data_IF_346556794883
#
_entry.id   IF_346556794883
#
_cell.length_a   1.000
_cell.length_b   1.000
_cell.length_c   1.000
_cell.angle_alpha   90.00
_cell.angle_beta   90.00
_cell.angle_gamma   90.00
#
_symmetry.space_group_name_H-M   'P 1'
#
loop_
_entity.id
_entity.type
_entity.pdbx_description
1 polymer ?
#
# COMPACT_ATOMS: atom_id res chain seq x y z
N UNK A 1 6.15 10.20 20.35
CA UNK A 1 5.14 11.20 19.39
C UNK A 1 4.59 11.73 20.37
N UNK A 2 4.07 12.90 19.97
CA UNK A 2 2.84 13.59 21.27
C UNK A 2 1.98 13.72 20.48
N UNK A 3 0.59 13.36 20.80
CA UNK A 3 -0.44 13.17 19.97
C UNK A 3 -1.52 14.39 20.40
N UNK A 4 -2.07 15.22 19.62
CA UNK A 4 -2.92 16.24 19.96
C UNK A 4 -4.34 16.23 19.07
N UNK A 5 -5.31 16.50 19.58
CA UNK A 5 -6.83 16.57 19.05
C UNK A 5 -6.51 17.66 17.92
N UNK A 6 -6.90 17.61 16.70
CA UNK A 6 -7.27 17.89 15.69
C UNK A 6 -8.74 18.57 15.45
N UNK A 7 -9.29 19.93 14.90
CA UNK A 7 -10.41 19.89 14.40
C UNK A 7 -10.38 19.81 12.95
N UNK A 8 -11.73 20.45 12.24
CA UNK A 8 -11.82 20.13 10.87
C UNK A 8 -11.56 19.03 10.15
N UNK A 9 -11.88 17.83 10.69
CA UNK A 9 -12.23 16.06 10.09
C UNK A 9 -13.20 16.02 9.51
N UNK A 10 -13.10 15.76 8.55
CA UNK A 10 -14.06 15.04 7.94
C UNK A 10 -14.26 13.41 7.43
N UNK A 11 -15.50 12.46 8.43
CA UNK A 11 -14.87 11.37 8.15
C UNK A 11 -16.36 10.75 7.15
N UNK A 12 -16.20 9.79 6.52
CA UNK A 12 -17.17 9.09 5.04
C UNK A 12 -16.85 7.39 6.23
N UNK A 13 -17.91 6.78 6.58
CA UNK A 13 -17.89 5.24 6.30
C UNK A 13 -17.97 4.51 4.91
N UNK A 14 -17.33 3.72 4.32
CA UNK A 14 -16.95 2.97 3.17
C UNK A 14 -17.14 1.50 3.97
N UNK A 15 -18.68 1.26 3.03
CA UNK A 15 -19.05 -0.36 3.25
C UNK A 15 -18.71 -1.26 2.58
N UNK A 16 -17.62 -2.24 3.07
CA UNK A 16 -16.78 -3.43 1.82
C UNK A 16 -15.88 -2.47 0.74
N UNK A 17 -15.48 -4.08 0.42
CA UNK A 17 -14.39 -3.39 -0.67
C UNK A 17 -15.12 -2.71 -2.10
N UNK A 18 -16.57 -2.71 -2.06
CA UNK A 18 -17.17 -2.07 -3.36
C UNK A 18 -17.57 -0.90 -3.50
N UNK A 19 -17.52 -0.37 -2.00
CA UNK A 19 -17.18 1.28 -1.67
C UNK A 19 -15.57 1.73 -1.62
N UNK A 20 -14.63 0.81 -0.76
CA UNK A 20 -13.41 0.92 -0.23
C UNK A 20 -12.85 0.95 -1.55
N UNK A 21 -12.57 0.54 -2.76
CA UNK A 21 -11.59 0.26 -3.37
C UNK A 21 -11.60 1.31 -4.71
N UNK A 22 -12.55 1.34 -4.99
CA UNK A 22 -13.33 2.47 -5.70
C UNK A 22 -12.78 4.34 -5.21
N UNK A 23 -12.90 4.49 -4.29
CA UNK A 23 -12.50 5.32 -3.45
C UNK A 23 -10.63 5.34 -3.39
N UNK A 24 -10.37 4.43 -2.99
CA UNK A 24 -8.20 4.20 -2.77
C UNK A 24 -8.29 4.40 -4.32
N UNK A 25 -8.50 4.09 -5.17
CA UNK A 25 -8.27 4.71 -6.53
C UNK A 25 -8.62 5.92 -6.90
N UNK A 26 -9.23 6.34 -6.73
CA UNK A 26 -9.39 7.53 -7.17
C UNK A 26 -8.55 8.76 -6.01
N UNK A 27 -8.68 8.66 -4.98
CA UNK A 27 -7.63 9.44 -4.83
C UNK A 27 -6.22 9.16 -4.72
N UNK A 28 -5.78 7.81 -5.24
CA UNK A 28 -4.50 7.64 -5.74
C UNK A 28 -4.71 8.46 -6.82
N UNK A 29 -5.54 8.13 -7.80
CA UNK A 29 -5.78 9.14 -9.18
C UNK A 29 -5.52 10.80 -9.48
N UNK A 30 -5.68 11.27 -8.05
CA UNK A 30 -6.46 12.56 -7.86
C UNK A 30 -4.50 12.98 -6.63
N UNK A 31 -3.87 12.28 -6.44
CA UNK A 31 -2.91 12.59 -5.56
C UNK A 31 -1.52 13.37 -6.50
N UNK A 32 -1.28 14.60 -6.14
CA UNK A 32 -0.43 15.04 -6.12
C UNK A 32 0.76 15.29 -5.81
N UNK A 33 1.25 14.98 -4.49
CA UNK A 33 2.63 14.81 -3.67
C UNK A 33 3.28 13.61 -3.51
N UNK A 34 1.68 12.63 -2.60
CA UNK A 34 2.41 12.02 -1.89
C UNK A 34 1.66 10.80 -1.84
N UNK A 35 1.73 9.69 -1.27
CA UNK A 35 0.89 8.19 -1.59
C UNK A 35 2.08 7.47 -0.27
N UNK A 36 1.00 6.91 0.54
CA UNK A 36 1.53 6.26 1.40
C UNK A 36 0.91 5.06 1.80
N UNK A 37 0.89 3.53 1.49
CA UNK A 37 0.19 2.43 1.38
C UNK A 37 0.90 1.63 2.42
N UNK A 38 0.45 1.42 3.33
CA UNK A 38 0.49 0.51 4.35
C UNK A 38 -0.78 -1.06 4.15
N UNK A 39 -0.47 -2.28 3.92
CA UNK A 39 -1.10 -3.62 3.25
C UNK A 39 -0.86 -4.53 4.20
N UNK A 40 -1.51 -5.64 4.63
CA UNK A 40 -0.76 -6.89 5.38
C UNK A 40 -0.75 -7.88 4.28
N UNK A 41 -1.66 -7.56 3.36
CA UNK A 41 -2.04 -8.65 2.02
C UNK A 41 -2.03 -7.67 0.89
N UNK A 42 -1.22 -8.48 0.07
CA UNK A 42 -1.42 -7.58 -1.33
C UNK A 42 -1.29 -9.12 -2.83
N UNK A 43 -1.77 -9.32 -2.92
CA UNK A 43 -1.84 -10.38 -4.25
C UNK A 43 -1.92 -9.71 -5.90
N UNK A 44 -1.19 -10.66 -6.63
CA UNK A 44 -1.22 -10.18 -8.06
C UNK A 44 -3.31 -10.56 -9.00
N UNK A 45 -4.10 -10.44 -8.32
CA UNK A 45 -5.39 -10.44 -8.55
C UNK A 45 -5.80 -9.22 -9.20
N UNK A 46 -6.72 -9.07 -9.74
CA UNK A 46 -7.80 -8.01 -10.33
C UNK A 46 -7.67 -6.82 -9.57
N UNK A 47 -7.73 -6.55 -8.17
CA UNK A 47 -7.54 -5.76 -7.43
C UNK A 47 -6.36 -4.99 -7.06
N UNK A 48 -5.37 -6.07 -7.21
CA UNK A 48 -4.04 -5.52 -7.44
C UNK A 48 -3.38 -5.23 -8.17
N UNK A 49 -3.44 -5.55 -9.21
CA UNK A 49 -2.92 -5.36 -10.56
C UNK A 49 -3.68 -4.31 -10.96
N UNK A 50 -4.72 -3.78 -10.32
CA UNK A 50 -5.94 -2.29 -10.68
C UNK A 50 -4.75 -1.31 -9.63
N UNK A 51 -4.62 -1.53 -8.07
CA UNK A 51 -3.56 -1.00 -7.67
C UNK A 51 -2.10 -0.43 -8.05
N UNK A 52 -1.69 -1.37 -8.62
CA UNK A 52 -0.29 -1.45 -9.23
C UNK A 52 -0.18 -0.57 -10.20
N UNK A 53 -1.49 -0.12 -11.25
CA UNK A 53 -1.59 0.49 -11.92
C UNK A 53 -2.14 2.08 -11.85
N UNK A 54 -2.48 1.91 -10.83
CA UNK A 54 -2.89 3.08 -10.00
C UNK A 54 -1.73 3.80 -9.34
N UNK A 55 -0.52 3.01 -8.66
CA UNK A 55 0.46 3.47 -8.23
C UNK A 55 1.58 4.12 -9.50
N UNK A 56 1.94 3.20 -10.56
CA UNK A 56 2.78 3.45 -11.24
C UNK A 56 1.74 4.69 -12.45
N UNK A 57 0.64 4.79 -12.66
CA UNK A 57 0.39 6.17 -13.24
C UNK A 57 0.87 7.21 -12.24
N UNK A 58 0.32 7.16 -10.87
CA UNK A 58 0.66 8.32 -10.19
C UNK A 58 2.52 8.76 -10.02
N UNK A 59 3.65 7.64 -9.79
CA UNK A 59 4.78 7.71 -9.83
C UNK A 59 5.07 8.36 -11.30
N UNK A 60 4.45 8.29 -12.40
CA UNK A 60 5.26 8.96 -13.59
C UNK A 60 4.08 10.16 -13.67
N UNK A 61 3.82 10.31 -12.68
CA UNK A 61 3.35 11.46 -12.67
C UNK A 61 4.38 12.64 -11.54
N UNK A 62 4.82 11.78 -10.72
CA UNK A 62 6.12 12.44 -10.28
C UNK A 62 5.41 12.56 -8.77
N UNK A 63 4.71 11.89 -8.57
CA UNK A 63 4.04 11.43 -7.14
C UNK A 63 4.77 10.92 -6.20
N UNK A 64 5.40 10.69 -5.13
CA UNK A 64 6.33 10.17 -4.30
C UNK A 64 5.26 9.23 -3.56
N UNK A 65 5.85 7.93 -3.88
CA UNK A 65 4.73 6.32 -3.63
C UNK A 65 5.67 5.31 -2.74
N UNK A 66 5.00 5.50 -1.51
CA UNK A 66 5.64 4.76 -0.36
C UNK A 66 5.05 3.60 -0.36
N UNK A 67 4.83 2.05 -0.40
CA UNK A 67 4.45 0.82 0.00
C UNK A 67 5.21 0.09 0.72
N UNK A 68 4.11 -0.19 2.12
CA UNK A 68 4.89 -1.33 2.83
C UNK A 68 3.99 -2.56 3.13
N UNK A 69 4.63 -3.55 2.70
CA UNK A 69 3.45 -4.51 3.00
C UNK A 69 4.09 -5.78 3.98
N UNK A 70 3.31 -6.49 4.94
CA UNK A 70 3.77 -7.39 5.56
C UNK A 70 5.06 -8.20 4.89
N UNK A 71 6.14 -8.79 5.08
CA UNK A 71 6.48 -10.24 4.56
C UNK A 71 5.80 -11.32 5.05
N UNK A 72 5.27 -11.13 5.87
CA UNK A 72 4.53 -12.90 5.88
C UNK A 72 2.91 -12.77 4.83
N UNK A 73 2.38 -11.50 4.55
CA UNK A 73 0.98 -11.86 4.28
C UNK A 73 1.22 -11.15 2.22
N UNK A 74 2.61 -11.15 2.45
CA UNK A 74 2.23 -10.66 1.10
C UNK A 74 3.33 -11.28 0.12
N UNK A 75 3.89 -12.61 -0.02
CA UNK A 75 5.15 -13.25 -0.03
C UNK A 75 5.48 -13.40 -1.52
N UNK A 76 4.46 -13.58 -2.53
CA UNK A 76 4.56 -14.41 -3.57
C UNK A 76 3.91 -13.09 -4.49
N UNK A 77 4.40 -12.03 -4.20
CA UNK A 77 4.41 -10.57 -5.45
C UNK A 77 5.48 -11.31 -6.91
N UNK A 78 5.88 -11.41 -7.89
CA UNK A 78 6.62 -11.51 -8.83
C UNK A 78 7.44 -10.34 -8.80
N UNK A 79 8.47 -10.73 -9.10
CA UNK A 79 9.68 -9.76 -9.52
C UNK A 79 9.30 -8.62 -10.54
N UNK A 80 8.60 -9.09 -11.33
CA UNK A 80 7.89 -8.40 -12.31
C UNK A 80 6.96 -7.19 -11.81
N UNK A 81 6.50 -7.37 -11.21
CA UNK A 81 5.11 -6.48 -10.46
C UNK A 81 6.24 -5.70 -9.52
N UNK A 82 6.97 -6.09 -8.80
CA UNK A 82 7.81 -5.19 -7.74
C UNK A 82 8.71 -4.02 -8.72
N UNK A 83 9.46 -4.71 -9.94
CA UNK A 83 10.02 -4.09 -10.75
C UNK A 83 9.58 -2.98 -11.16
N UNK A 84 8.45 -3.11 -11.81
CA UNK A 84 7.78 -1.92 -12.73
C UNK A 84 7.62 -0.79 -11.75
N UNK A 85 7.34 -1.25 -10.40
CA UNK A 85 6.60 -0.18 -9.26
C UNK A 85 8.27 0.60 -9.32
N UNK A 86 8.94 -0.04 -8.55
CA UNK A 86 10.40 0.19 -8.19
C UNK A 86 11.19 1.26 -9.64
N UNK A 87 11.11 0.71 -10.61
CA UNK A 87 11.97 1.26 -11.86
C UNK A 87 10.85 3.27 -11.68
N UNK A 88 9.61 3.16 -11.88
CA UNK A 88 8.76 4.29 -11.32
C UNK A 88 9.42 5.23 -10.75
N UNK A 89 9.77 4.51 -9.25
CA UNK A 89 10.43 5.50 -8.60
C UNK A 89 8.89 5.18 -7.14
N UNK A 90 8.45 4.35 -7.40
CA UNK A 90 7.95 3.80 -5.69
C UNK A 90 9.10 3.36 -5.25
N UNK A 91 8.57 3.52 -3.44
CA UNK A 91 9.97 3.33 -2.62
C UNK A 91 8.88 1.96 -1.85
N UNK A 92 9.36 0.78 -2.80
CA UNK A 92 8.64 -0.70 -2.04
C UNK A 92 9.78 -1.34 -0.72
N UNK A 93 8.82 -2.13 0.11
CA UNK A 93 9.40 -2.11 1.14
C UNK A 93 8.59 -3.40 1.83
N UNK A 94 9.11 -4.06 2.44
CA UNK A 94 8.70 -5.76 3.77
C UNK A 94 8.75 -5.27 4.80
N UNK A 95 8.15 -5.44 5.62
CA UNK A 95 8.51 -5.71 7.58
C UNK A 95 8.54 -6.66 7.75
N UNK A 96 9.34 -7.07 8.04
CA UNK A 96 9.90 -8.73 8.77
C UNK A 96 10.19 -9.46 7.41
N UNK A 97 10.91 -9.02 6.49
CA UNK A 97 11.03 -9.68 5.58
C UNK A 97 11.94 -10.97 5.88
N UNK A 98 11.65 -12.74 5.86
CA UNK A 98 12.49 -13.44 6.30
C UNK A 98 12.72 -14.50 5.66
N UNK A 99 13.63 -15.11 5.23
CA UNK A 99 13.57 -16.11 4.03
C UNK A 99 13.29 -17.45 4.83
N UNK A 100 12.71 -18.09 3.93
CA UNK A 100 12.05 -19.34 3.99
C UNK A 100 13.12 -20.58 4.35
N UNK A 101 12.56 -21.26 5.19
CA UNK A 101 13.59 -22.21 5.76
C UNK A 101 13.19 -23.52 5.41
N UNK A 102 13.34 -24.20 4.64
CA UNK A 102 13.08 -25.38 3.92
C UNK A 102 11.50 -25.44 3.54
N UNK A 103 11.31 -24.41 2.88
CA UNK A 103 10.19 -23.83 2.49
C UNK A 103 8.85 -23.73 3.40
N UNK A 104 9.08 -23.63 4.92
CA UNK A 104 8.69 -22.79 5.45
C UNK A 104 8.73 -21.51 6.16
N UNK A 105 7.54 -20.78 6.38
CA UNK A 105 7.85 -19.43 6.62
C UNK A 105 8.27 -19.54 8.10
N UNK A 106 9.35 -18.69 8.67
CA UNK A 106 10.19 -18.82 9.90
C UNK A 106 9.20 -17.50 10.65
N UNK A 107 8.34 -16.77 9.78
CA UNK A 107 8.01 -15.19 10.32
C UNK A 107 6.79 -15.58 11.14
N UNK A 108 6.80 -16.48 11.91
CA UNK A 108 5.10 -16.76 12.88
C UNK A 108 4.52 -15.33 13.44
N UNK A 109 5.27 -14.81 13.85
CA UNK A 109 5.10 -13.91 15.25
C UNK A 109 5.20 -12.73 14.79
N UNK A 110 5.84 -11.92 13.89
CA UNK A 110 5.62 -10.48 14.16
C UNK A 110 4.74 -10.44 12.10
N UNK A 111 3.77 -9.49 12.68
CA UNK A 111 2.98 -9.23 11.08
C UNK A 111 2.61 -8.08 11.69
N UNK A 112 2.71 -6.73 10.63
CA UNK A 112 1.82 -5.95 10.03
C UNK A 112 0.56 -5.73 9.84
N UNK A 113 -0.10 -5.75 10.84
CA UNK A 113 -1.32 -6.03 10.04
C UNK A 113 -2.52 -4.92 10.47
N UNK A 114 -2.00 -3.51 9.70
CA UNK A 114 -2.46 -2.31 9.25
C UNK A 114 -2.99 -2.38 7.73
N UNK A 115 -3.62 -1.75 7.64
CA UNK A 115 -4.38 -1.10 6.16
C UNK A 115 -5.05 0.14 6.01
N UNK A 116 -3.77 0.96 5.87
CA UNK A 116 -3.76 2.35 6.06
C UNK A 116 -3.21 3.25 4.20
N UNK A 117 -4.44 4.36 4.14
CA UNK A 117 -3.76 4.97 3.08
C UNK A 117 -3.69 6.32 3.31
N UNK A 118 -2.62 6.72 2.81
CA UNK A 118 -2.67 8.37 3.77
C UNK A 118 -1.78 9.07 2.01
N UNK A 119 -3.02 9.95 1.31
CA UNK A 119 -2.50 10.69 0.28
C UNK A 119 -2.49 12.44 0.62
N UNK A 120 -1.09 12.72 0.35
CA UNK A 120 -1.13 14.50 0.62
C UNK A 120 -1.29 14.88 1.20
N UNK A 121 -1.55 13.62 2.67
CA UNK A 121 -1.35 14.40 3.95
C UNK A 121 -2.99 14.39 4.31
N UNK A 122 -3.53 14.32 3.62
CA UNK A 122 -5.04 14.88 3.29
C UNK A 122 -6.02 13.73 3.66
N UNK A 123 -5.66 12.72 3.00
CA UNK A 123 -7.06 11.81 3.16
C UNK A 123 -6.26 10.88 3.67
N UNK A 124 -7.04 9.99 4.57
CA UNK A 124 -6.38 8.54 4.97
C UNK A 124 -7.72 7.86 5.58
#
# INVERSE_FOLDING_TARGET
MKCGWREGNQIQLLENGDQFYPAVFEAIAQAQQKIILETFILFEDEVGKKLHAALLKAAQRGVKAEVLLDGYGSPDLSDAFVGELTSAGVIFRYYDPRPRLLGLRTNIFRRMHRKIVVIDDRIA
#
